data_IF_824987481565
#
_entry.id   IF_824987481565
#
_cell.length_a   1.000
_cell.length_b   1.000
_cell.length_c   1.000
_cell.angle_alpha   90.00
_cell.angle_beta   90.00
_cell.angle_gamma   90.00
#
_symmetry.space_group_name_H-M   'P 1'
#
loop_
_entity.id
_entity.type
_entity.pdbx_description
1 polymer ?
#
# COMPACT_ATOMS: atom_id res chain seq x y z
N UNK A 1 -29.40 7.17 -48.02
CA UNK A 1 -29.06 5.84 -47.55
C UNK A 1 -27.98 5.89 -46.27
N UNK A 2 -28.59 5.46 -45.09
CA UNK A 2 -29.55 4.77 -44.40
C UNK A 2 -30.30 5.43 -43.40
N UNK A 3 -31.31 5.05 -43.22
CA UNK A 3 -32.58 5.65 -42.52
C UNK A 3 -32.12 5.46 -41.08
N UNK A 4 -31.51 6.09 -39.30
CA UNK A 4 -31.08 5.67 -38.38
C UNK A 4 -32.52 5.99 -37.46
N UNK A 5 -33.05 4.29 -37.36
CA UNK A 5 -34.23 4.25 -36.74
C UNK A 5 -34.02 4.89 -35.49
N UNK A 6 -35.02 5.62 -34.75
CA UNK A 6 -35.43 6.08 -33.42
C UNK A 6 -35.47 5.68 -32.52
N UNK A 7 -36.31 3.94 -32.66
CA UNK A 7 -37.11 3.31 -31.85
C UNK A 7 -36.08 2.34 -31.38
N UNK A 8 -34.46 2.05 -31.77
CA UNK A 8 -33.80 1.00 -31.36
C UNK A 8 -33.41 0.96 -29.73
N UNK A 9 -34.13 -0.14 -28.75
CA UNK A 9 -33.81 0.11 -27.86
C UNK A 9 -32.09 -0.87 -27.56
N UNK A 10 -31.48 -0.76 -26.15
CA UNK A 10 -30.16 -1.23 -26.42
C UNK A 10 -30.49 -2.52 -25.53
N UNK A 11 -29.87 -3.73 -25.93
CA UNK A 11 -29.63 -4.71 -25.43
C UNK A 11 -29.66 -5.46 -24.32
N UNK A 12 -30.05 -5.04 -23.13
CA UNK A 12 -29.64 -5.00 -21.56
C UNK A 12 -30.45 -4.70 -20.87
N UNK A 13 -31.89 -3.87 -21.61
CA UNK A 13 -33.43 -3.79 -21.12
C UNK A 13 -34.08 -5.37 -20.65
N UNK A 14 -34.26 -5.50 -19.60
CA UNK A 14 -35.22 -6.74 -19.42
C UNK A 14 -36.31 -7.24 -19.75
N UNK A 15 -36.68 -7.47 -20.83
CA UNK A 15 -38.26 -7.79 -21.27
C UNK A 15 -38.94 -8.68 -20.07
N UNK A 16 -39.79 -7.66 -19.78
CA UNK A 16 -41.23 -8.37 -18.57
C UNK A 16 -41.65 -9.21 -19.45
N UNK A 17 -42.09 -10.51 -18.52
CA UNK A 17 -42.52 -11.52 -19.02
C UNK A 17 -44.25 -11.79 -18.98
N UNK A 18 -44.92 -11.32 -20.29
CA UNK A 18 -46.37 -11.72 -20.49
C UNK A 18 -46.55 -12.87 -20.43
N UNK A 19 -47.17 -13.52 -19.22
CA UNK A 19 -47.81 -14.34 -18.87
C UNK A 19 -48.82 -14.18 -17.67
N UNK A 20 -49.79 -13.93 -18.16
CA UNK A 20 -51.01 -13.94 -17.06
C UNK A 20 -52.36 -12.84 -17.64
N UNK A 21 -52.91 -13.03 -18.80
CA UNK A 21 -53.92 -11.97 -18.69
C UNK A 21 -54.94 -13.76 -19.55
N UNK A 22 -55.79 -13.43 -18.18
CA UNK A 22 -56.92 -14.62 -18.90
C UNK A 22 -57.91 -14.46 -17.45
N UNK A 23 -59.18 -14.11 -17.36
CA UNK A 23 -60.25 -14.50 -17.17
C UNK A 23 -61.21 -13.83 -15.94
N UNK A 24 -62.22 -12.72 -15.79
CA UNK A 24 -63.05 -12.48 -15.43
C UNK A 24 -63.44 -11.71 -13.92
N UNK A 25 -64.40 -10.92 -13.87
CA UNK A 25 -65.74 -10.53 -14.21
C UNK A 25 -65.66 -9.61 -13.70
N UNK A 26 -66.67 -8.34 -14.17
CA UNK A 26 -67.35 -7.33 -14.20
C UNK A 26 -68.30 -7.24 -12.78
N UNK A 27 -68.09 -6.08 -12.04
CA UNK A 27 -69.16 -5.23 -11.50
C UNK A 27 -68.43 -3.49 -10.81
N UNK A 28 -69.99 -2.38 -10.39
CA UNK A 28 -69.53 -2.00 -9.69
C UNK A 28 -69.14 -0.53 -9.21
N UNK A 29 -69.41 0.57 -10.17
CA UNK A 29 -69.32 1.74 -9.25
C UNK A 29 -69.15 1.69 -7.57
N UNK A 30 -68.12 2.30 -6.76
CA UNK A 30 -68.61 3.32 -6.08
C UNK A 30 -67.28 3.63 -5.63
N UNK A 31 -67.04 4.98 -5.45
CA UNK A 31 -65.96 6.01 -4.69
C UNK A 31 -66.14 5.56 -3.05
N UNK A 32 -65.12 5.08 -2.43
CA UNK A 32 -65.05 5.53 -1.10
C UNK A 32 -63.71 5.43 -0.72
N UNK A 33 -63.12 6.45 -0.26
CA UNK A 33 -61.83 6.33 0.13
C UNK A 33 -61.42 5.81 1.63
N UNK A 34 -60.82 4.86 1.18
CA UNK A 34 -60.41 4.41 2.52
C UNK A 34 -59.14 3.91 2.20
N UNK A 35 -57.87 4.75 2.80
CA UNK A 35 -56.61 4.58 3.78
C UNK A 35 -56.02 3.16 2.96
N UNK A 36 -55.40 3.70 1.82
CA UNK A 36 -53.81 2.97 0.89
C UNK A 36 -53.14 3.02 2.38
N UNK A 37 -52.24 2.22 2.93
CA UNK A 37 -51.28 2.02 3.87
C UNK A 37 -50.13 2.30 3.22
N UNK A 38 -49.55 3.74 3.42
CA UNK A 38 -48.40 4.30 3.47
C UNK A 38 -47.33 3.13 3.89
N UNK A 39 -46.99 2.19 2.94
CA UNK A 39 -45.63 1.72 2.85
C UNK A 39 -44.57 2.57 2.67
N UNK A 40 -44.46 3.82 3.49
CA UNK A 40 -43.31 4.39 4.13
C UNK A 40 -42.67 3.17 4.75
N UNK A 41 -42.14 2.35 3.70
CA UNK A 41 -40.40 1.79 4.28
C UNK A 41 -39.32 2.71 3.81
N UNK A 42 -39.08 3.55 4.56
CA UNK A 42 -38.03 3.92 5.32
C UNK A 42 -37.00 4.17 4.13
N UNK A 43 -36.62 5.32 3.67
CA UNK A 43 -34.99 5.61 4.14
C UNK A 43 -34.00 4.59 4.76
N UNK A 44 -33.73 3.97 3.64
CA UNK A 44 -32.51 2.98 3.77
C UNK A 44 -31.38 4.48 3.48
N UNK A 45 -31.39 5.15 4.71
CA UNK A 45 -30.75 5.85 5.44
C UNK A 45 -29.60 5.02 6.04
N UNK A 46 -28.52 4.98 4.77
CA UNK A 46 -27.01 4.20 5.41
C UNK A 46 -27.06 4.81 6.41
N UNK A 47 -27.07 4.15 7.76
CA UNK A 47 -26.22 5.16 8.98
C UNK A 47 -24.60 5.11 8.41
N UNK A 48 -24.10 5.45 7.24
CA UNK A 48 -22.48 5.92 7.87
C UNK A 48 -22.40 6.67 8.98
N UNK A 49 -21.78 5.87 9.62
CA UNK A 49 -21.47 6.28 10.95
C UNK A 49 -20.37 7.11 10.76
N UNK A 50 -21.15 8.39 10.60
CA UNK A 50 -20.09 9.63 10.45
C UNK A 50 -19.43 10.17 11.43
N UNK A 51 -19.20 9.51 12.49
CA UNK A 51 -17.85 9.36 13.60
C UNK A 51 -16.73 8.69 13.27
N UNK A 52 -15.89 9.56 13.04
CA UNK A 52 -14.37 9.50 12.79
C UNK A 52 -13.89 8.77 13.90
N UNK A 53 -13.63 7.39 13.95
CA UNK A 53 -13.40 6.17 14.55
C UNK A 53 -11.78 6.48 15.30
N UNK A 54 -11.20 6.71 16.19
CA UNK A 54 -9.94 6.77 16.36
C UNK A 54 -9.17 6.14 15.48
N UNK A 55 -9.65 4.78 14.90
CA UNK A 55 -8.61 4.37 14.34
C UNK A 55 -8.42 5.26 12.93
N UNK A 56 -9.49 6.51 12.32
CA UNK A 56 -9.61 6.99 10.91
C UNK A 56 -8.65 8.58 11.54
N UNK A 57 -8.62 8.67 12.93
CA UNK A 57 -7.66 9.90 12.90
C UNK A 57 -6.18 9.29 12.85
N UNK A 58 -5.79 7.69 13.72
CA UNK A 58 -4.60 7.49 13.33
C UNK A 58 -4.54 7.46 11.60
N UNK A 59 -5.16 6.86 10.70
CA UNK A 59 -4.75 6.75 9.36
C UNK A 59 -4.52 7.55 8.94
N UNK A 60 -5.35 9.03 9.24
CA UNK A 60 -5.10 10.40 9.03
C UNK A 60 -3.67 10.92 8.89
N UNK A 61 -3.52 10.54 10.35
CA UNK A 61 -1.66 10.84 11.17
C UNK A 61 -0.64 10.11 10.24
N UNK A 62 -1.08 8.83 9.57
CA UNK A 62 -0.05 8.27 8.65
C UNK A 62 0.04 8.95 7.27
N UNK A 63 -1.34 9.39 7.11
CA UNK A 63 -1.03 10.35 5.58
C UNK A 63 -0.03 11.42 5.87
N UNK A 64 -0.28 12.61 6.91
CA UNK A 64 0.24 13.21 7.33
C UNK A 64 1.53 13.42 7.11
N UNK A 65 2.12 12.26 7.92
CA UNK A 65 3.82 11.98 7.95
C UNK A 65 3.95 11.30 6.69
N UNK A 66 3.54 10.87 5.87
CA UNK A 66 3.56 10.78 4.44
C UNK A 66 3.84 11.96 3.58
N UNK A 67 2.75 13.07 3.50
CA UNK A 67 3.06 14.00 2.81
C UNK A 67 4.16 15.16 3.48
N UNK A 68 4.20 15.34 4.77
CA UNK A 68 5.19 15.70 5.44
C UNK A 68 6.87 15.55 5.23
N UNK A 69 6.70 13.98 5.09
CA UNK A 69 8.09 13.46 4.56
C UNK A 69 8.39 14.21 2.81
N UNK A 70 7.57 14.24 2.12
CA UNK A 70 7.79 15.00 0.75
C UNK A 70 7.61 16.11 1.18
N UNK A 71 7.27 17.32 1.60
CA UNK A 71 7.65 18.02 1.83
C UNK A 71 9.35 18.53 2.93
N UNK A 72 9.66 17.57 3.73
CA UNK A 72 11.01 17.89 4.15
C UNK A 72 12.10 17.18 2.76
N UNK A 73 11.59 16.27 2.25
CA UNK A 73 12.85 16.17 0.88
C UNK A 73 12.79 17.10 -0.35
N UNK A 74 11.55 17.47 -0.17
CA UNK A 74 11.75 19.24 -1.24
C UNK A 74 12.41 20.18 -0.55
N UNK A 75 12.08 20.85 0.72
CA UNK A 75 12.49 21.74 0.66
C UNK A 75 14.10 21.64 1.67
N UNK A 76 14.18 20.54 2.30
CA UNK A 76 15.71 20.34 2.79
C UNK A 76 16.27 19.50 2.09
N UNK A 77 16.48 18.93 1.38
CA UNK A 77 17.26 18.17 0.16
C UNK A 77 17.01 18.65 -1.21
N UNK A 78 15.83 18.61 -1.83
CA UNK A 78 15.48 19.21 -2.87
C UNK A 78 16.30 20.72 -3.59
N UNK A 79 15.51 21.62 -2.80
CA UNK A 79 15.42 22.75 -2.76
C UNK A 79 17.30 23.33 -2.49
N UNK A 80 17.56 23.26 -1.42
CA UNK A 80 19.37 23.61 -1.35
C UNK A 80 20.06 22.96 -2.33
N UNK A 81 19.95 22.04 -3.52
CA UNK A 81 20.83 21.21 -4.57
C UNK A 81 20.41 22.01 -5.68
N UNK A 82 19.02 22.58 -5.98
CA UNK A 82 18.95 23.45 -7.24
C UNK A 82 19.34 25.18 -6.74
N UNK A 83 19.57 25.64 -5.45
CA UNK A 83 19.66 27.00 -5.27
C UNK A 83 21.52 26.74 -5.07
N UNK A 84 22.52 25.41 -5.50
CA UNK A 84 23.52 25.92 -4.89
C UNK A 84 23.91 26.17 -3.64
N UNK A 85 22.62 25.93 -2.54
CA UNK A 85 23.34 26.44 -0.98
C UNK A 85 23.50 24.93 -0.36
N UNK A 86 24.66 24.66 -0.45
CA UNK A 86 25.38 23.34 0.29
C UNK A 86 25.60 23.60 1.08
N UNK A 87 25.10 23.79 2.54
CA UNK A 87 25.44 23.48 3.78
C UNK A 87 25.17 22.17 4.05
N UNK A 88 26.23 21.11 4.04
CA UNK A 88 26.27 20.00 4.01
C UNK A 88 25.38 19.00 5.15
N UNK A 89 25.30 20.06 6.61
CA UNK A 89 24.91 19.42 7.84
C UNK A 89 22.97 19.55 7.34
N UNK A 90 22.29 20.40 6.93
CA UNK A 90 21.03 21.12 6.60
C UNK A 90 20.79 19.72 5.42
N UNK A 91 20.95 19.16 4.77
CA UNK A 91 20.49 18.56 3.99
C UNK A 91 20.44 16.66 4.21
N UNK A 92 21.47 16.23 5.58
CA UNK A 92 21.56 15.43 5.96
C UNK A 92 20.24 15.23 6.99
N UNK A 93 20.27 16.41 8.04
CA UNK A 93 19.18 16.64 8.86
C UNK A 93 17.56 16.27 8.47
N UNK A 94 17.75 16.98 7.29
CA UNK A 94 16.10 17.13 6.31
C UNK A 94 15.79 15.61 6.04
N UNK A 95 17.19 15.02 5.37
CA UNK A 95 16.49 13.62 4.71
C UNK A 95 16.41 12.76 5.91
N UNK A 96 16.79 13.03 6.89
CA UNK A 96 16.70 11.68 8.20
C UNK A 96 15.19 11.97 8.56
N UNK A 97 14.81 13.59 9.15
CA UNK A 97 13.36 14.01 8.79
C UNK A 97 12.22 13.01 8.51
N UNK A 98 12.78 13.54 6.89
CA UNK A 98 12.02 12.55 6.14
C UNK A 98 11.85 11.26 6.09
N UNK A 99 12.64 10.50 6.20
CA UNK A 99 13.05 9.12 6.55
C UNK A 99 11.99 8.27 7.88
N UNK A 100 12.68 9.50 8.87
CA UNK A 100 11.74 9.12 10.31
C UNK A 100 10.35 9.31 10.18
N UNK A 101 9.72 10.68 9.54
CA UNK A 101 8.60 10.46 9.04
C UNK A 101 7.58 9.12 8.52
N UNK A 102 8.01 8.77 7.24
CA UNK A 102 7.78 7.67 7.10
C UNK A 102 8.05 6.68 7.64
N UNK A 103 8.86 6.60 8.48
CA UNK A 103 8.79 5.55 9.96
C UNK A 103 7.94 5.59 10.71
N UNK A 104 7.58 7.22 11.37
CA UNK A 104 6.21 7.24 11.78
C UNK A 104 4.94 6.59 11.40
N UNK A 105 5.20 6.71 9.94
CA UNK A 105 3.68 6.58 9.45
C UNK A 105 3.72 4.87 9.53
N UNK A 106 4.48 4.22 9.68
CA UNK A 106 4.38 2.80 9.17
C UNK A 106 4.18 1.92 11.00
N UNK A 107 4.30 3.68 11.70
CA UNK A 107 4.05 2.85 13.20
C UNK A 107 3.00 3.38 14.04
N UNK A 108 2.06 4.23 12.86
CA UNK A 108 0.32 4.62 12.82
C UNK A 108 0.13 3.63 11.85
N UNK A 109 0.33 2.94 11.01
CA UNK A 109 -0.07 1.87 9.93
C UNK A 109 -0.42 0.35 10.65
N UNK A 110 0.68 0.58 11.64
CA UNK A 110 0.43 -0.86 13.12
C UNK A 110 -0.26 -0.56 13.60
N UNK A 111 -0.70 0.55 14.07
CA UNK A 111 -1.39 0.98 15.58
C UNK A 111 -3.08 1.13 15.06
N UNK A 112 -3.67 1.93 13.67
CA UNK A 112 -4.88 1.96 13.03
C UNK A 112 -4.95 0.14 13.25
N UNK A 113 -4.16 -0.52 12.11
CA UNK A 113 -4.61 -1.70 12.14
C UNK A 113 -4.90 -2.49 13.45
N UNK A 114 -4.25 -2.45 14.13
CA UNK A 114 -4.71 -3.18 15.59
C UNK A 114 -5.82 -2.87 16.22
N UNK A 115 -5.93 -1.08 16.10
CA UNK A 115 -7.55 -0.59 16.66
C UNK A 115 -8.61 -0.79 16.42
N UNK A 116 -8.95 -0.80 14.27
CA UNK A 116 -9.92 -1.50 13.96
C UNK A 116 -9.96 -2.60 13.74
N UNK A 117 -9.35 -3.61 14.14
CA UNK A 117 -9.59 -5.17 14.48
C UNK A 117 -10.47 -5.34 15.45
N UNK A 118 -10.17 -4.21 16.65
CA UNK A 118 -10.75 -4.26 18.26
C UNK A 118 -12.17 -3.58 18.17
N UNK A 119 -12.47 -2.26 16.96
CA UNK A 119 -13.45 -1.52 17.26
C UNK A 119 -14.10 -2.18 15.89
N UNK A 120 -14.24 -2.42 14.62
CA UNK A 120 -14.97 -3.42 14.08
C UNK A 120 -15.30 -2.25 12.84
N UNK A 121 -14.00 -2.18 12.00
CA UNK A 121 -13.68 -1.45 10.56
C UNK A 121 -14.87 -1.40 9.81
N UNK A 122 -15.14 0.13 9.49
CA UNK A 122 -15.92 0.43 9.01
C UNK A 122 -15.64 0.47 7.62
N UNK A 123 -16.60 0.47 6.35
CA UNK A 123 -16.38 0.01 4.91
C UNK A 123 -15.22 1.83 4.11
N UNK A 124 -16.14 2.71 4.56
CA UNK A 124 -14.85 4.11 5.08
C UNK A 124 -13.93 4.00 4.91
N UNK A 125 -13.46 3.47 6.81
CA UNK A 125 -12.03 3.31 7.30
C UNK A 125 -11.26 2.11 6.26
N UNK A 126 -11.50 1.49 5.86
CA UNK A 126 -10.62 0.46 4.82
C UNK A 126 -10.43 1.08 3.71
N UNK A 127 -11.23 2.23 3.30
CA UNK A 127 -10.74 2.87 2.04
C UNK A 127 -9.57 4.08 2.34
N UNK A 128 -10.04 4.67 3.52
CA UNK A 128 -8.95 5.63 4.29
C UNK A 128 -7.60 5.08 4.50
N UNK A 129 -7.68 3.81 4.51
CA UNK A 129 -6.10 2.85 5.14
C UNK A 129 -5.47 2.85 3.84
N UNK A 130 -6.44 2.58 2.55
CA UNK A 130 -5.46 2.37 1.35
C UNK A 130 -4.99 3.83 0.72
N UNK A 131 -5.65 4.70 0.81
CA UNK A 131 -5.46 6.05 0.85
C UNK A 131 -3.87 6.56 1.08
N UNK A 132 -4.56 6.53 2.71
CA UNK A 132 -3.32 7.00 3.81
C UNK A 132 -1.82 6.26 3.12
N UNK A 133 -1.73 4.63 2.99
CA UNK A 133 -0.89 3.67 2.57
C UNK A 133 -0.31 3.77 1.64
N UNK A 134 -1.40 4.66 0.59
CA UNK A 134 -0.65 5.37 -1.05
C UNK A 134 0.75 6.56 -0.50
N UNK A 135 -0.46 7.20 0.18
CA UNK A 135 0.51 8.42 0.01
C UNK A 135 1.81 8.09 1.03
N UNK A 136 1.93 7.22 2.08
CA UNK A 136 3.18 7.30 3.26
C UNK A 136 4.25 6.32 2.58
N UNK A 137 3.84 5.15 1.90
CA UNK A 137 4.77 3.64 1.48
C UNK A 137 4.50 3.81 -0.08
N UNK A 138 3.55 4.49 -0.83
CA UNK A 138 3.81 4.73 -2.27
C UNK A 138 4.75 5.89 -3.17
N UNK A 139 3.98 6.86 -2.55
CA UNK A 139 3.94 8.15 -3.00
C UNK A 139 5.73 9.08 -2.47
N UNK A 140 5.53 8.63 -1.05
CA UNK A 140 6.91 9.40 0.04
C UNK A 140 8.20 8.66 -0.34
N UNK A 141 7.86 7.52 -0.80
CA UNK A 141 9.26 6.51 -1.29
C UNK A 141 9.83 6.82 -2.41
N UNK A 142 8.82 6.45 -3.37
CA UNK A 142 9.15 6.94 -4.75
C UNK A 142 9.43 8.12 -5.00
N UNK A 143 8.83 9.35 -4.65
CA UNK A 143 9.43 11.02 -4.68
C UNK A 143 11.22 10.83 -4.01
N UNK A 144 11.29 9.95 -2.49
CA UNK A 144 12.80 10.22 -2.32
C UNK A 144 13.73 9.53 -3.42
N UNK A 145 13.22 8.83 -3.89
CA UNK A 145 13.92 7.97 -5.06
C UNK A 145 14.38 9.02 -6.41
N UNK A 146 13.36 9.68 -6.22
CA UNK A 146 13.47 10.46 -8.03
C UNK A 146 14.29 11.44 -7.69
N UNK A 147 14.28 12.14 -6.39
CA UNK A 147 14.96 13.25 -5.87
C UNK A 147 16.44 12.85 -5.44
N UNK A 148 16.84 11.55 -5.22
CA UNK A 148 18.45 11.25 -4.52
C UNK A 148 18.71 11.27 -6.03
N UNK A 149 18.03 10.81 -7.47
CA UNK A 149 18.68 10.21 -8.38
C UNK A 149 18.69 12.05 -9.27
N UNK A 150 18.56 13.60 -8.79
CA UNK A 150 18.51 14.55 -9.23
C UNK A 150 20.14 15.18 -8.05
N UNK A 151 19.58 14.90 -7.09
CA UNK A 151 21.10 15.08 -6.24
C UNK A 151 22.60 14.30 -6.72
N UNK A 152 22.15 13.15 -7.06
CA UNK A 152 23.53 12.20 -6.80
C UNK A 152 24.73 12.80 -8.27
N UNK A 153 25.48 13.09 -7.76
CA UNK A 153 26.91 13.43 -9.35
C UNK A 153 26.96 12.49 -10.25
N UNK A 154 26.29 11.41 -9.88
CA UNK A 154 26.55 9.94 -10.89
C UNK A 154 25.63 10.03 -11.29
N UNK A 155 24.31 10.14 -11.00
CA UNK A 155 22.98 9.59 -11.12
C UNK A 155 22.38 10.40 -13.28
N UNK A 156 22.19 9.14 -13.19
CA UNK A 156 21.09 9.48 -14.47
C UNK A 156 19.59 9.76 -13.72
N UNK A 157 19.14 11.30 -13.71
CA UNK A 157 18.40 11.91 -13.52
C UNK A 157 17.02 11.36 -14.31
N UNK A 158 16.64 11.00 -15.30
CA UNK A 158 16.02 10.11 -16.23
C UNK A 158 15.27 8.65 -15.74
N UNK A 159 16.63 8.13 -15.51
CA UNK A 159 16.01 6.67 -14.95
C UNK A 159 15.78 6.60 -13.40
N UNK A 160 16.31 7.78 -12.72
CA UNK A 160 15.52 7.50 -10.95
C UNK A 160 14.03 8.15 -11.17
N UNK A 161 13.90 8.85 -12.27
CA UNK A 161 12.64 9.47 -12.43
C UNK A 161 11.43 7.82 -12.68
N UNK A 162 12.17 7.30 -13.88
CA UNK A 162 11.54 6.57 -14.18
C UNK A 162 11.73 5.58 -12.76
N UNK A 163 12.35 4.33 -12.41
CA UNK A 163 12.68 3.80 -10.99
C UNK A 163 11.91 4.22 -10.44
N UNK A 164 11.61 5.58 -10.15
CA UNK A 164 10.26 5.70 -8.90
C UNK A 164 8.86 5.99 -9.87
N UNK A 165 8.73 6.09 -11.14
CA UNK A 165 7.25 5.35 -11.34
C UNK A 165 7.14 4.35 -11.33
N UNK A 166 7.92 3.58 -11.40
CA UNK A 166 8.11 1.84 -11.24
C UNK A 166 7.82 1.30 -9.70
N UNK A 167 7.90 2.23 -9.33
CA UNK A 167 7.51 1.22 -7.16
C UNK A 167 6.37 2.59 -6.90
N UNK A 168 6.13 3.93 -7.11
CA UNK A 168 4.90 4.07 -7.55
C UNK A 168 3.69 2.80 -7.52
N UNK A 169 3.79 3.23 -9.53
CA UNK A 169 2.86 1.90 -9.85
C UNK A 169 3.02 0.61 -9.16
N UNK A 170 4.12 -0.28 -8.73
CA UNK A 170 3.72 -1.32 -8.38
C UNK A 170 3.28 -1.44 -6.74
N UNK A 171 3.14 -0.37 -5.78
CA UNK A 171 2.43 -0.20 -4.42
C UNK A 171 0.98 0.35 -5.18
N UNK A 172 0.94 0.96 -6.07
CA UNK A 172 -1.16 1.14 -6.45
C UNK A 172 -1.48 -0.22 -6.95
N UNK A 173 -0.89 -1.02 -7.76
CA UNK A 173 -0.97 -2.18 -8.29
C UNK A 173 -1.12 -3.15 -7.44
N UNK A 174 -0.46 -2.85 -6.44
CA UNK A 174 -0.33 -4.04 -4.83
C UNK A 174 -1.86 -3.83 -4.19
N UNK A 175 -1.83 -2.20 -4.27
CA UNK A 175 -2.72 -1.99 -2.87
C UNK A 175 -4.09 -2.39 -4.15
N UNK A 176 -4.72 -2.10 -4.66
CA UNK A 176 -5.87 -2.15 -5.67
C UNK A 176 -5.80 -3.76 -5.86
N UNK A 177 -5.02 -4.60 -5.58
CA UNK A 177 -5.17 -6.13 -5.38
C UNK A 177 -5.43 -6.50 -4.51
N UNK A 178 -4.95 -5.78 -3.19
CA UNK A 178 -5.58 -6.10 -1.81
C UNK A 178 -7.61 -6.04 -1.94
N UNK A 179 -7.86 -5.13 -2.33
CA UNK A 179 -8.85 -4.09 -2.30
C UNK A 179 -9.61 -5.20 -3.07
N UNK A 180 -9.51 -5.90 -4.52
CA UNK A 180 -10.49 -6.09 -5.17
C UNK A 180 -10.39 -8.56 -5.02
N UNK A 181 -9.42 -8.78 -4.83
CA UNK A 181 -9.11 -10.24 -4.50
C UNK A 181 -9.48 -10.73 -3.01
N UNK A 182 -10.76 -11.41 -2.64
CA UNK A 182 -10.78 -11.83 -1.54
C UNK A 182 -9.95 -13.02 -1.07
N UNK A 183 -9.08 -12.37 0.23
CA UNK A 183 -8.05 -13.53 0.61
C UNK A 183 -8.36 -15.00 0.70
N UNK A 184 -8.65 -16.32 0.00
CA UNK A 184 -8.74 -17.09 0.43
C UNK A 184 -7.43 -17.74 1.74
N UNK A 185 -7.46 -17.88 2.49
CA UNK A 185 -6.74 -18.80 3.34
C UNK A 185 -5.63 -17.65 4.04
N UNK A 186 -5.91 -17.20 5.32
CA UNK A 186 -5.26 -16.55 6.02
C UNK A 186 -3.64 -16.55 6.24
N UNK A 187 -2.95 -15.86 4.54
CA UNK A 187 -1.77 -15.55 4.05
C UNK A 187 -1.79 -14.70 3.13
N UNK A 188 -0.67 -13.77 3.57
CA UNK A 188 -0.87 -12.22 2.96
C UNK A 188 -0.16 -12.50 1.47
N UNK A 189 -0.09 -12.44 0.46
CA UNK A 189 0.16 -12.44 -0.91
C UNK A 189 1.20 -10.99 -1.70
N UNK A 190 2.44 -10.82 -1.39
CA UNK A 190 3.44 -9.85 -1.48
C UNK A 190 4.02 -9.45 -0.21
N UNK A 191 5.22 -8.49 -0.15
CA UNK A 191 5.65 -8.10 0.83
C UNK A 191 5.28 -6.87 1.55
N UNK A 192 4.88 -6.92 2.62
CA UNK A 192 4.00 -6.15 3.53
C UNK A 192 4.68 -4.39 2.91
N UNK A 193 3.80 -3.14 2.62
CA UNK A 193 4.08 -2.35 2.27
C UNK A 193 4.77 -1.38 2.61
N UNK A 194 4.89 -1.12 4.22
CA UNK A 194 5.30 -0.06 5.30
C UNK A 194 6.98 -1.45 4.91
N UNK A 195 7.29 -2.30 5.04
CA UNK A 195 8.29 -3.26 4.79
C UNK A 195 9.22 -2.64 3.49
N UNK A 196 8.39 -3.12 2.10
CA UNK A 196 9.39 -2.19 0.87
C UNK A 196 9.32 -1.26 0.77
N UNK A 197 8.76 -0.39 1.46
CA UNK A 197 9.16 1.39 1.89
C UNK A 197 10.18 1.71 1.77
N UNK A 198 10.47 0.81 3.80
CA UNK A 198 11.86 0.96 4.00
C UNK A 198 12.88 0.71 3.34
N UNK A 199 12.94 -0.99 2.55
CA UNK A 199 13.65 -1.35 1.78
C UNK A 199 14.02 -0.22 0.65
N UNK A 200 13.28 0.12 0.37
CA UNK A 200 13.58 1.35 -0.95
C UNK A 200 14.53 2.22 -0.30
N UNK A 201 13.99 2.74 0.77
CA UNK A 201 14.89 4.19 1.43
C UNK A 201 16.24 3.43 1.74
N UNK A 202 16.36 2.16 2.46
CA UNK A 202 17.85 1.82 2.84
C UNK A 202 18.51 1.19 1.78
N UNK A 203 18.22 1.07 0.32
CA UNK A 203 19.00 1.45 -0.80
C UNK A 203 19.28 2.32 -1.19
N UNK A 204 18.78 3.51 -1.17
CA UNK A 204 18.94 4.69 -1.17
C UNK A 204 20.03 5.48 -0.10
N UNK A 205 20.05 5.31 1.20
CA UNK A 205 20.84 5.49 2.31
C UNK A 205 21.94 4.77 2.08
N UNK A 206 22.34 3.46 1.57
CA UNK A 206 23.62 2.59 2.05
C UNK A 206 24.69 3.14 0.30
N UNK A 207 24.48 4.42 -0.11
CA UNK A 207 25.07 5.16 -1.02
C UNK A 207 26.07 4.25 -2.22
N UNK A 208 25.55 3.43 -2.62
CA UNK A 208 26.23 2.72 -3.77
C UNK A 208 26.04 3.47 -5.18
N UNK A 209 26.66 3.11 -5.73
CA UNK A 209 26.84 3.25 -7.50
C UNK A 209 25.43 3.45 -7.96
N UNK A 210 25.08 4.40 -8.61
CA UNK A 210 23.80 4.59 -9.63
C UNK A 210 23.16 3.11 -9.93
N UNK A 211 24.06 2.22 -10.94
CA UNK A 211 23.18 1.24 -11.44
C UNK A 211 23.13 -0.32 -10.35
N UNK A 212 23.63 -0.61 -9.32
CA UNK A 212 22.80 -1.29 -8.68
C UNK A 212 22.14 -1.17 -7.55
N UNK A 213 22.54 0.47 -7.06
CA UNK A 213 20.94 1.29 -6.25
C UNK A 213 19.71 1.08 -7.30
N UNK A 214 19.94 1.67 -8.60
CA UNK A 214 18.40 1.29 -9.61
C UNK A 214 18.19 0.17 -9.82
N UNK A 215 18.98 -1.12 -10.07
CA UNK A 215 18.78 -2.30 -10.20
C UNK A 215 18.35 -2.93 -8.62
N UNK A 216 18.46 -2.13 -7.85
CA UNK A 216 18.06 -2.99 -6.02
C UNK A 216 16.47 -2.46 -6.38
N UNK A 217 16.75 -1.10 -6.81
CA UNK A 217 14.79 -0.27 -6.33
C UNK A 217 14.22 -0.99 -7.27
N UNK A 218 14.07 -1.39 -8.48
CA UNK A 218 13.32 -1.88 -9.12
C UNK A 218 13.11 -3.49 -9.01
N UNK A 219 14.05 -3.82 -8.76
CA UNK A 219 13.94 -5.59 -7.76
C UNK A 219 12.90 -5.39 -6.75
N UNK A 220 12.77 -4.41 -5.59
CA UNK A 220 12.45 -4.43 -4.59
C UNK A 220 10.74 -4.16 -5.32
N UNK A 221 10.69 -3.34 -6.32
CA UNK A 221 9.16 -2.70 -7.15
C UNK A 221 8.83 -4.17 -7.30
N UNK A 222 9.43 -4.75 -8.12
CA UNK A 222 9.20 -5.98 -8.74
C UNK A 222 8.56 -7.34 -7.95
N UNK A 223 9.23 -7.21 -6.86
CA UNK A 223 8.94 -7.79 -5.36
C UNK A 223 7.40 -7.58 -4.80
N UNK A 224 7.39 -6.20 -4.94
CA UNK A 224 6.57 -5.77 -4.26
C UNK A 224 4.82 -6.30 -4.95
N UNK A 225 5.17 -6.00 -6.67
CA UNK A 225 3.88 -7.04 -6.94
C UNK A 225 3.97 -8.21 -7.19
N UNK A 226 5.28 -8.93 -6.72
CA UNK A 226 5.08 -10.54 -6.94
C UNK A 226 4.32 -11.05 -5.95
N UNK A 227 3.54 -12.50 -6.43
CA UNK A 227 2.87 -13.59 -5.15
C UNK A 227 3.56 -13.71 -4.08
N UNK A 228 4.98 -13.38 -3.74
CA UNK A 228 5.12 -14.20 -3.03
C UNK A 228 4.42 -14.07 -1.47
N UNK A 229 4.09 -14.90 -0.84
CA UNK A 229 3.57 -15.86 0.13
C UNK A 229 4.48 -14.71 1.87
N UNK A 230 4.33 -13.50 2.32
CA UNK A 230 4.71 -13.11 3.88
C UNK A 230 3.57 -13.90 4.89
N UNK A 231 4.59 -14.15 6.05
CA UNK A 231 3.95 -13.98 6.91
C UNK A 231 2.96 -12.50 8.01
N UNK A 232 1.62 -13.14 8.01
CA UNK A 232 1.31 -11.97 8.50
C UNK A 232 1.70 -11.53 10.47
N UNK A 233 2.01 -9.96 10.33
CA UNK A 233 2.47 -9.88 11.44
C UNK A 233 1.59 -10.65 12.61
N UNK A 234 1.83 -11.24 13.33
CA UNK A 234 1.09 -11.48 14.58
C UNK A 234 1.73 -11.68 15.74
N UNK A 235 1.44 -11.12 16.63
CA UNK A 235 2.28 -10.96 18.11
C UNK A 235 3.75 -10.77 17.65
N UNK A 236 4.74 -11.59 18.32
CA UNK A 236 6.17 -11.36 18.00
C UNK A 236 6.88 -10.84 16.52
N UNK A 237 6.11 -11.09 15.75
CA UNK A 237 6.46 -10.41 14.52
C UNK A 237 6.34 -9.24 14.62
N UNK A 238 4.87 -8.54 15.03
CA UNK A 238 4.22 -6.94 15.21
C UNK A 238 5.19 -6.45 15.84
N UNK A 239 5.86 -7.01 17.04
CA UNK A 239 6.85 -6.69 18.05
C UNK A 239 7.96 -6.35 17.55
N UNK A 240 8.59 -7.47 16.75
CA UNK A 240 9.84 -7.03 16.23
C UNK A 240 10.14 -6.61 14.66
N UNK A 241 9.22 -5.81 14.00
CA UNK A 241 8.78 -5.00 13.24
C UNK A 241 9.06 -3.70 13.84
N UNK A 242 8.42 -3.60 15.20
CA UNK A 242 8.06 -1.84 15.63
C UNK A 242 9.90 -1.61 16.47
N UNK A 243 10.16 -3.03 16.82
CA UNK A 243 11.37 -2.54 17.83
C UNK A 243 12.87 -2.74 16.36
N UNK A 244 12.35 -2.82 15.18
CA UNK A 244 12.99 -2.49 14.16
C UNK A 244 13.23 -1.35 13.71
N UNK A 245 12.02 -0.61 13.69
CA UNK A 245 11.20 0.34 12.81
C UNK A 245 12.17 1.26 14.24
N UNK A 246 11.87 1.16 15.10
CA UNK A 246 12.51 1.98 16.21
C UNK A 246 13.94 1.94 16.40
N UNK A 247 14.27 1.04 16.21
CA UNK A 247 16.23 0.51 16.06
C UNK A 247 16.61 1.75 15.08
N UNK A 248 15.66 1.37 13.89
CA UNK A 248 16.20 2.21 12.50
C UNK A 248 16.03 3.42 13.01
N UNK A 249 15.00 4.35 13.45
CA UNK A 249 14.92 5.47 14.23
C UNK A 249 16.14 6.10 14.53
N UNK A 250 16.65 5.28 15.63
CA UNK A 250 17.76 5.57 16.61
C UNK A 250 18.99 5.62 15.92
N UNK A 251 19.17 5.03 14.82
CA UNK A 251 20.08 4.90 13.76
C UNK A 251 20.98 6.31 12.85
N UNK A 252 19.25 6.20 11.84
CA UNK A 252 19.15 7.64 11.74
C UNK A 252 19.46 8.75 12.63
N UNK A 253 18.85 9.02 13.70
CA UNK A 253 19.28 9.93 14.59
C UNK A 253 20.43 9.97 14.55
N UNK A 254 21.35 8.76 15.10
CA UNK A 254 22.75 9.30 14.96
C UNK A 254 23.34 10.02 14.35
N UNK A 255 23.32 9.29 12.75
CA UNK A 255 23.45 9.55 11.71
C UNK A 255 23.73 10.94 11.31
N UNK A 256 22.33 11.21 11.99
CA UNK A 256 21.53 12.94 11.20
C UNK A 256 22.22 14.27 12.72
N UNK A 257 22.59 13.61 13.91
CA UNK A 257 23.28 14.52 14.86
C UNK A 257 25.18 14.29 14.46
N UNK A 258 25.53 13.42 13.53
CA UNK A 258 26.60 13.52 13.64
C UNK A 258 27.81 12.61 14.39
N UNK A 259 26.52 11.83 15.35
CA UNK A 259 27.50 11.06 16.35
C UNK A 259 29.03 10.45 15.51
N UNK A 260 29.84 10.06 17.19
CA UNK A 260 31.22 8.80 15.88
C UNK A 260 30.49 7.54 15.65
N UNK A 261 30.57 7.40 14.66
CA UNK A 261 30.45 5.64 14.12
C UNK A 261 28.72 5.57 13.67
N UNK A 262 28.52 6.75 13.66
CA UNK A 262 26.93 7.02 13.18
C UNK A 262 26.56 6.39 11.78
N UNK A 263 27.53 7.12 10.86
CA UNK A 263 27.60 6.51 9.18
C UNK A 263 27.51 5.38 9.04
N UNK A 264 28.42 4.34 10.12
CA UNK A 264 28.78 2.99 9.80
C UNK A 264 27.63 2.41 10.45
N UNK A 265 26.87 3.07 11.48
CA UNK A 265 26.06 2.08 12.07
C UNK A 265 24.63 1.96 11.48
N UNK A 266 24.24 3.33 10.51
CA UNK A 266 23.32 3.15 9.41
C UNK A 266 23.30 2.62 8.72
N UNK A 267 24.48 2.53 7.82
CA UNK A 267 25.03 1.33 6.85
C UNK A 267 24.65 0.40 6.72
N UNK A 268 25.32 -0.70 8.05
CA UNK A 268 24.76 -1.32 8.73
C UNK A 268 23.46 -1.88 8.93
N UNK A 269 22.89 -0.79 9.40
CA UNK A 269 21.71 -0.97 9.86
C UNK A 269 20.45 -1.30 8.61
N UNK A 270 20.85 -0.52 7.09
CA UNK A 270 20.57 -0.65 6.20
C UNK A 270 21.05 -1.31 5.24
N UNK A 271 21.87 -2.36 5.37
CA UNK A 271 22.63 -3.57 5.14
C UNK A 271 21.73 -5.03 5.25
N UNK A 272 21.39 -4.65 6.81
CA UNK A 272 20.48 -5.59 6.99
C UNK A 272 19.41 -5.86 6.27
N UNK A 273 18.69 -4.42 6.54
CA UNK A 273 17.15 -4.35 5.94
C UNK A 273 17.82 -4.58 4.44
N UNK A 274 18.27 -4.86 3.31
CA UNK A 274 18.33 -5.07 2.77
C UNK A 274 18.23 -6.35 2.28
N UNK A 275 19.36 -7.40 2.97
CA UNK A 275 19.12 -8.29 3.41
C UNK A 275 17.82 -9.47 3.67
N UNK A 276 17.18 -8.70 5.01
CA UNK A 276 16.51 -9.06 5.11
C UNK A 276 15.44 -9.10 3.95
N UNK A 277 14.84 -7.87 3.37
CA UNK A 277 14.15 -7.45 1.93
C UNK A 277 14.23 -8.93 1.02
N UNK A 278 15.74 -9.00 0.37
CA UNK A 278 16.49 -9.88 -0.39
C UNK A 278 16.07 -11.75 0.48
N UNK A 279 16.02 -12.01 1.61
CA UNK A 279 16.04 -13.36 1.94
C UNK A 279 14.76 -13.68 2.28
N UNK A 280 13.71 -12.89 2.68
CA UNK A 280 12.34 -13.57 2.88
C UNK A 280 11.90 -14.40 2.05
N UNK A 281 12.27 -13.10 0.46
CA UNK A 281 11.49 -13.87 -0.81
C UNK A 281 12.23 -15.27 -1.26
N UNK A 282 13.11 -15.45 -0.84
CA UNK A 282 13.81 -16.30 -1.45
C UNK A 282 13.45 -17.42 -0.61
N UNK A 283 13.45 -17.52 0.58
CA UNK A 283 13.01 -18.50 1.50
C UNK A 283 11.26 -19.28 1.59
N UNK A 284 10.46 -17.94 0.76
CA UNK A 284 9.44 -17.99 0.61
C UNK A 284 9.54 -19.04 -0.76
N UNK A 285 9.95 -18.72 -1.69
CA UNK A 285 10.10 -19.39 -2.58
C UNK A 285 10.46 -20.83 -2.93
N UNK A 286 11.61 -20.56 -2.48
CA UNK A 286 12.40 -22.22 -2.06
C UNK A 286 11.35 -23.44 -1.17
N UNK A 287 10.69 -22.94 -0.17
CA UNK A 287 9.85 -23.77 0.76
C UNK A 287 8.54 -24.18 -0.27
N UNK A 288 7.66 -23.19 -1.02
CA UNK A 288 7.35 -23.59 -1.95
C UNK A 288 7.49 -24.36 -3.26
N UNK A 289 8.78 -24.20 -3.56
CA UNK A 289 9.47 -25.35 -4.09
C UNK A 289 9.77 -26.37 -3.59
N UNK A 290 9.91 -26.87 -2.58
CA UNK A 290 9.98 -27.84 -1.99
C UNK A 290 8.71 -28.53 -1.47
N UNK A 291 7.85 -27.67 -1.28
CA UNK A 291 6.32 -28.34 -1.19
C UNK A 291 5.86 -29.04 -2.48
N UNK A 292 5.47 -28.00 -3.66
CA UNK A 292 5.49 -28.78 -4.99
C UNK A 292 6.22 -30.29 -5.02
N UNK A 293 7.71 -30.19 -5.00
CA UNK A 293 8.55 -31.54 -5.31
C UNK A 293 8.14 -32.74 -4.55
N UNK A 294 7.61 -32.20 -3.60
CA UNK A 294 7.26 -33.20 -2.33
C UNK A 294 6.04 -34.10 -2.41
N UNK A 295 5.15 -33.08 -3.13
CA UNK A 295 3.87 -33.51 -3.95
C UNK A 295 3.88 -34.57 -4.71
N UNK A 296 4.99 -33.79 -5.76
CA UNK A 296 5.26 -34.61 -6.77
C UNK A 296 5.99 -36.15 -6.51
N UNK A 297 6.51 -36.14 -5.89
CA UNK A 297 7.38 -37.32 -5.10
C UNK A 297 6.13 -38.59 -4.65
N UNK A 298 5.46 -38.08 -3.93
CA UNK A 298 4.12 -38.70 -3.13
C UNK A 298 2.89 -39.46 -3.84
N UNK A 299 2.83 -38.13 -5.28
CA UNK A 299 1.87 -38.31 -6.87
C UNK A 299 2.41 -39.27 -7.35
N UNK A 300 4.33 -39.12 -7.81
CA UNK A 300 4.64 -40.89 -8.12
C UNK A 300 4.72 -42.48 -7.32
N UNK A 301 4.39 -42.00 -6.26
CA UNK A 301 5.03 -42.92 -5.14
C UNK A 301 3.58 -43.99 -5.19
N UNK A 302 2.53 -43.00 -5.25
CA UNK A 302 1.21 -43.10 -5.42
C UNK A 302 0.39 -43.95 -6.36
N UNK A 303 1.18 -43.89 -7.60
CA UNK A 303 0.90 -44.35 -9.14
C UNK A 303 1.70 -45.42 -8.92
N UNK A 304 2.70 -46.35 -8.22
CA UNK A 304 3.27 -47.05 -8.37
C UNK A 304 3.44 -48.26 -7.17
N UNK A 305 2.63 -47.79 -6.54
CA UNK A 305 1.78 -48.81 -5.57
C UNK A 305 0.40 -49.30 -5.69
#
# INVERSE_FOLDING_TARGET
MTVIDPDAQPAWVPTADRTAERSGERDGFTAEFADDDFHDDTDDEMPLSTRLSIADTLTLGNATCGFMAVYFTTTGVLIPHLTGSEDGGMARHSAATAVVLMLMAAVFDLFDGLVARKLRSSAMGAELDNLSDLISFGLAPAYFVAVWGMVANDANQRVSVVAAVVVLLAVVLRLARFSCVPMRNGMFQGMPGPFGALTVISIVLLELPFVPTALGILGVAWLMVSRVEYPKPRGRLAVAMLSWIVLSMGLLASWAFDAPGGELLLQTGCALQVVLGAVIPLFATARRVNTFRDNRREARAAAQG
#
